data_IF_492736955721
#
_entry.id   IF_492736955721
#
_cell.length_a   1.000
_cell.length_b   1.000
_cell.length_c   1.000
_cell.angle_alpha   90.00
_cell.angle_beta   90.00
_cell.angle_gamma   90.00
#
_symmetry.space_group_name_H-M   'P 1'
#
loop_
_entity.id
_entity.type
_entity.pdbx_description
1 polymer ?
#
# COMPACT_ATOMS: atom_id res chain seq x y z
N UNK A 1 -59.47 36.16 -38.05
CA UNK A 1 -58.22 35.81 -39.08
C UNK A 1 -57.52 35.62 -37.69
N UNK A 2 -57.15 35.30 -36.42
CA UNK A 2 -56.85 35.87 -35.25
C UNK A 2 -56.29 34.32 -34.76
N UNK A 3 -56.86 33.26 -34.59
CA UNK A 3 -56.42 31.94 -33.43
C UNK A 3 -55.22 31.33 -33.80
N UNK A 4 -54.31 31.73 -34.95
CA UNK A 4 -53.37 30.45 -35.40
C UNK A 4 -52.14 30.91 -34.54
N UNK A 5 -52.19 32.26 -34.14
CA UNK A 5 -50.69 32.99 -33.84
C UNK A 5 -50.78 32.48 -32.27
N UNK A 6 -52.00 32.56 -31.80
CA UNK A 6 -52.08 32.68 -30.07
C UNK A 6 -51.57 31.26 -29.68
N UNK A 7 -52.06 30.29 -30.59
CA UNK A 7 -51.87 28.91 -30.24
C UNK A 7 -50.19 28.42 -30.81
N UNK A 8 -49.62 29.16 -30.86
CA UNK A 8 -48.26 29.09 -31.29
C UNK A 8 -47.36 29.56 -30.36
N UNK A 9 -47.69 30.68 -29.66
CA UNK A 9 -46.84 31.25 -28.67
C UNK A 9 -47.57 30.48 -27.38
N UNK A 10 -48.16 29.90 -27.48
CA UNK A 10 -48.62 29.07 -25.74
C UNK A 10 -48.07 27.47 -26.18
N UNK A 11 -47.57 26.85 -27.40
CA UNK A 11 -46.77 26.24 -27.47
C UNK A 11 -45.35 26.37 -27.36
N UNK A 12 -45.09 27.39 -27.75
CA UNK A 12 -43.71 27.79 -27.67
C UNK A 12 -43.44 28.15 -26.13
N UNK A 13 -44.04 28.60 -25.47
CA UNK A 13 -44.21 29.00 -23.39
C UNK A 13 -44.18 27.44 -23.24
N UNK A 14 -44.94 26.20 -23.49
CA UNK A 14 -45.15 25.05 -22.64
C UNK A 14 -43.61 24.44 -23.21
N UNK A 15 -43.36 24.41 -24.21
CA UNK A 15 -41.75 23.78 -24.53
C UNK A 15 -40.99 24.35 -24.09
N UNK A 16 -40.98 26.06 -23.47
CA UNK A 16 -39.33 26.39 -22.83
C UNK A 16 -39.86 25.72 -21.05
N UNK A 17 -40.83 25.63 -20.77
CA UNK A 17 -41.16 25.48 -19.53
C UNK A 17 -40.73 23.93 -18.88
N UNK A 18 -41.11 23.13 -20.19
CA UNK A 18 -40.97 21.45 -19.87
C UNK A 18 -39.13 21.41 -20.20
N UNK A 19 -38.23 22.48 -20.79
CA UNK A 19 -37.17 22.55 -20.66
C UNK A 19 -36.76 22.47 -19.63
N UNK A 20 -36.96 23.79 -19.07
CA UNK A 20 -36.45 24.54 -18.02
C UNK A 20 -35.96 23.73 -16.85
N UNK A 21 -36.76 22.34 -16.49
CA UNK A 21 -36.07 21.60 -15.24
C UNK A 21 -35.04 20.50 -15.30
N UNK A 22 -35.06 20.41 -16.81
CA UNK A 22 -33.44 19.13 -17.10
C UNK A 22 -32.20 20.13 -16.72
N UNK A 23 -32.26 21.60 -17.15
CA UNK A 23 -31.02 21.99 -16.80
C UNK A 23 -30.45 22.06 -15.50
N UNK A 24 -31.38 21.97 -14.39
CA UNK A 24 -31.15 21.43 -12.62
C UNK A 24 -30.02 20.33 -12.52
N UNK A 25 -30.55 19.28 -13.32
CA UNK A 25 -30.24 18.03 -12.74
C UNK A 25 -28.55 17.77 -13.16
N UNK A 26 -27.86 18.99 -13.47
CA UNK A 26 -26.20 18.59 -13.68
C UNK A 26 -25.17 18.40 -12.51
N UNK A 27 -25.26 18.61 -11.50
CA UNK A 27 -24.07 18.89 -10.66
C UNK A 27 -24.64 17.18 -9.72
N UNK A 28 -24.61 15.99 -10.23
CA UNK A 28 -24.32 14.67 -9.98
C UNK A 28 -22.89 14.30 -9.26
N UNK A 29 -22.58 13.96 -7.85
CA UNK A 29 -21.61 14.19 -6.80
C UNK A 29 -20.63 12.99 -7.08
N UNK A 30 -20.24 12.99 -8.72
CA UNK A 30 -19.18 12.03 -8.98
C UNK A 30 -17.79 11.55 -8.37
N UNK A 31 -17.91 12.64 -7.40
CA UNK A 31 -16.21 12.28 -6.77
C UNK A 31 -16.07 11.49 -5.24
N UNK A 32 -16.98 10.81 -4.57
CA UNK A 32 -17.05 10.16 -3.67
C UNK A 32 -17.52 8.66 -3.83
N UNK A 33 -18.02 8.42 -5.59
CA UNK A 33 -17.84 7.04 -6.05
C UNK A 33 -16.56 7.01 -6.62
N UNK A 34 -15.91 7.67 -7.33
CA UNK A 34 -14.79 7.62 -8.28
C UNK A 34 -13.52 7.71 -6.83
N UNK A 35 -13.71 7.83 -6.05
CA UNK A 35 -12.30 8.11 -4.54
C UNK A 35 -11.79 6.62 -4.60
N UNK A 36 -13.12 6.15 -4.25
CA UNK A 36 -13.51 4.90 -3.62
C UNK A 36 -12.90 3.95 -4.76
N UNK A 37 -12.86 3.63 -5.96
CA UNK A 37 -12.43 2.61 -7.17
C UNK A 37 -10.76 3.26 -6.43
N UNK A 38 -10.25 4.36 -6.64
CA UNK A 38 -9.10 4.51 -7.46
C UNK A 38 -8.55 4.41 -6.01
N UNK A 39 -8.74 4.31 -4.80
CA UNK A 39 -7.50 4.28 -3.81
C UNK A 39 -7.29 2.70 -3.68
N UNK A 40 -7.68 1.48 -3.85
CA UNK A 40 -7.64 0.14 -3.87
C UNK A 40 -6.35 0.55 -5.16
N UNK A 41 -6.54 1.24 -6.35
CA UNK A 41 -5.45 1.14 -7.35
C UNK A 41 -4.19 1.63 -6.82
N UNK A 42 -4.29 2.62 -6.33
CA UNK A 42 -3.01 3.31 -5.37
C UNK A 42 -2.73 2.47 -4.69
N UNK A 43 -3.20 1.86 -3.52
CA UNK A 43 -2.91 1.05 -2.65
C UNK A 43 -1.95 0.11 -3.33
N UNK A 44 -2.71 -0.78 -4.24
CA UNK A 44 -1.86 -2.16 -4.98
C UNK A 44 -0.89 -1.56 -5.70
N UNK A 45 -0.66 -0.37 -6.43
CA UNK A 45 0.56 0.21 -6.91
C UNK A 45 1.28 0.54 -6.08
N UNK A 46 1.19 1.25 -5.09
CA UNK A 46 2.34 1.54 -3.41
C UNK A 46 2.71 -0.10 -3.38
N UNK A 47 1.92 -0.95 -2.95
CA UNK A 47 2.25 -2.21 -2.54
C UNK A 47 3.01 -2.90 -3.13
N UNK A 48 3.25 -3.33 -4.22
CA UNK A 48 3.68 -3.30 -5.16
C UNK A 48 5.22 -3.06 -6.09
N UNK A 49 4.94 -1.34 -5.68
CA UNK A 49 6.91 -0.93 -5.80
C UNK A 49 7.21 -0.75 -4.48
N UNK A 50 6.80 -1.03 -3.56
CA UNK A 50 7.53 -1.06 -2.32
C UNK A 50 8.13 -2.88 -2.40
N UNK A 51 7.76 -3.92 -2.54
CA UNK A 51 7.98 -5.32 -2.91
C UNK A 51 8.83 -5.04 -3.91
N UNK A 52 9.00 -4.00 -4.86
CA UNK A 52 10.06 -4.17 -6.08
C UNK A 52 10.88 -3.38 -5.52
N UNK A 53 11.01 -2.09 -4.56
CA UNK A 53 11.93 -1.46 -4.23
C UNK A 53 13.05 -2.56 -3.10
N UNK A 54 12.18 -3.48 -1.86
CA UNK A 54 12.44 -4.60 -1.11
C UNK A 54 13.10 -5.36 -2.02
N UNK A 55 12.60 -6.13 -2.92
CA UNK A 55 13.59 -6.94 -3.91
C UNK A 55 14.78 -6.04 -4.68
N UNK A 56 15.20 -5.40 -4.76
CA UNK A 56 16.35 -4.62 -5.42
C UNK A 56 17.07 -3.98 -4.45
N UNK A 57 16.36 -3.98 -3.26
CA UNK A 57 17.08 -3.74 -2.15
C UNK A 57 17.98 -4.78 -1.53
N UNK A 58 17.47 -6.22 -1.47
CA UNK A 58 17.68 -7.44 -1.76
C UNK A 58 19.21 -8.00 -2.22
N UNK A 59 18.84 -7.51 -3.50
CA UNK A 59 20.19 -7.49 -4.99
C UNK A 59 21.45 -6.33 -4.42
N UNK A 60 21.05 -5.77 -4.12
CA UNK A 60 22.18 -4.82 -3.93
C UNK A 60 22.34 -5.12 -2.68
N UNK A 61 21.92 -5.37 -1.66
CA UNK A 61 22.84 -6.17 -0.23
C UNK A 61 24.00 -7.44 -1.13
N UNK A 62 23.15 -8.29 -1.91
CA UNK A 62 23.89 -9.51 -2.16
C UNK A 62 25.08 -8.99 -3.06
N UNK A 63 25.28 -7.95 -3.38
CA UNK A 63 26.08 -7.26 -4.26
C UNK A 63 26.76 -6.28 -3.52
N UNK A 64 26.76 -6.03 -2.44
CA UNK A 64 27.10 -5.11 -1.61
C UNK A 64 27.32 -3.64 -1.61
N UNK A 65 26.18 -3.12 -2.66
CA UNK A 65 25.39 -2.02 -2.63
C UNK A 65 24.48 -1.55 -1.82
N UNK A 66 25.10 -0.06 -1.18
CA UNK A 66 24.07 0.44 -0.73
C UNK A 66 22.54 0.31 -0.60
N UNK A 67 21.40 -0.17 0.43
CA UNK A 67 20.00 -0.16 -0.04
C UNK A 67 19.85 1.44 0.24
N UNK A 68 18.46 1.69 -0.62
CA UNK A 68 17.86 2.74 -0.77
C UNK A 68 16.19 2.88 -0.30
N UNK A 69 15.54 3.42 0.30
CA UNK A 69 14.53 3.22 0.27
C UNK A 69 13.51 4.49 0.20
N UNK A 70 12.70 4.99 -0.77
CA UNK A 70 11.69 6.00 -0.53
C UNK A 70 10.32 5.57 0.07
N UNK A 71 9.71 6.41 0.18
CA UNK A 71 8.44 6.21 1.07
C UNK A 71 7.52 6.92 0.47
N UNK A 72 6.37 6.58 -0.14
CA UNK A 72 5.17 7.68 -0.32
C UNK A 72 4.51 7.89 0.68
N UNK A 73 4.71 9.64 0.98
CA UNK A 73 4.40 10.10 1.80
C UNK A 73 3.03 10.76 1.99
N UNK A 74 2.20 11.53 0.34
CA UNK A 74 1.22 11.53 0.13
C UNK A 74 0.92 11.06 -1.10
N UNK A 75 -0.69 10.81 -1.44
CA UNK A 75 -0.79 10.98 -2.78
C UNK A 75 -2.37 11.87 -2.63
N UNK A 76 -2.20 12.90 -3.88
CA UNK A 76 -3.01 13.76 -4.11
C UNK A 76 -3.79 13.63 -5.28
N UNK A 77 -4.98 13.56 -6.11
CA UNK A 77 -5.36 13.37 -7.08
C UNK A 77 -6.19 14.85 -7.48
N UNK A 78 -6.26 15.16 -8.54
CA UNK A 78 -7.30 15.73 -9.22
C UNK A 78 -7.77 15.86 -10.26
N UNK A 79 -9.32 15.90 -9.91
CA UNK A 79 -10.52 15.42 -11.41
C UNK A 79 -10.79 16.13 -12.30
N UNK A 80 -10.84 16.47 -13.82
CA UNK A 80 -11.43 17.74 -14.37
C UNK A 80 -12.47 16.39 -15.03
N UNK A 81 -13.57 16.98 -14.80
CA UNK A 81 -14.40 16.61 -15.84
C UNK A 81 -14.67 17.36 -17.15
N UNK A 82 -14.43 17.07 -18.13
CA UNK A 82 -15.21 18.06 -19.42
C UNK A 82 -15.89 17.45 -20.43
N UNK A 83 -16.85 18.30 -20.34
CA UNK A 83 -18.17 18.10 -21.29
C UNK A 83 -18.01 19.18 -22.67
N UNK A 84 -18.01 18.11 -23.53
CA UNK A 84 -18.11 18.95 -24.97
C UNK A 84 -19.76 18.20 -26.03
N UNK A 85 -20.12 19.79 -26.37
CA UNK A 85 -21.04 19.69 -27.14
C UNK A 85 -20.72 20.08 -28.45
N UNK A 86 -21.36 19.67 -29.20
CA UNK A 86 -20.99 20.28 -30.71
C UNK A 86 -22.61 19.80 -31.40
N UNK A 87 -22.85 21.85 -32.52
CA UNK A 87 -24.05 21.53 -33.08
C UNK A 87 -23.15 22.17 -34.46
N UNK A 88 -23.32 21.28 -35.51
CA UNK A 88 -23.07 21.58 -36.83
C UNK A 88 -24.50 21.50 -37.92
N UNK A 89 -24.71 22.46 -38.67
CA UNK A 89 -25.67 22.49 -39.69
C UNK A 89 -24.98 23.14 -41.34
N UNK A 90 -25.33 22.06 -42.30
CA UNK A 90 -24.91 22.14 -43.24
C UNK A 90 -25.82 22.41 -44.15
N UNK A 91 -26.03 23.51 -45.04
CA UNK A 91 -27.26 24.03 -45.60
C UNK A 91 -26.10 23.77 -47.01
N UNK A 92 -26.83 22.72 -48.34
CA UNK A 92 -26.32 22.82 -49.30
C UNK A 92 -27.93 23.24 -50.15
N UNK A 93 -27.43 23.85 -51.18
CA UNK A 93 -28.63 24.47 -52.19
C UNK A 93 -28.92 23.37 -53.04
N UNK A 94 -30.86 22.91 -53.04
CA UNK A 94 -31.43 22.54 -53.38
C UNK A 94 -31.75 21.04 -52.29
N UNK A 95 -31.14 20.85 -50.83
CA UNK A 95 -31.31 19.65 -50.35
C UNK A 95 -31.54 19.87 -48.60
N UNK A 96 -32.99 19.56 -48.58
CA UNK A 96 -33.02 20.37 -47.45
C UNK A 96 -31.99 20.22 -46.16
N UNK A 97 -31.44 20.84 -44.74
CA UNK A 97 -30.53 21.02 -44.54
C UNK A 97 -29.79 19.89 -43.74
N UNK A 98 -28.81 19.09 -43.70
CA UNK A 98 -28.64 18.48 -42.53
C UNK A 98 -27.91 19.30 -41.31
N UNK A 99 -28.67 18.39 -40.09
CA UNK A 99 -28.45 19.18 -39.26
C UNK A 99 -27.49 17.72 -37.71
N UNK A 100 -26.61 17.93 -37.22
CA UNK A 100 -25.61 17.09 -36.59
C UNK A 100 -25.42 17.57 -35.24
N UNK A 101 -25.43 16.80 -34.21
CA UNK A 101 -25.30 17.07 -33.30
C UNK A 101 -24.52 15.88 -32.13
N UNK A 102 -23.90 16.36 -31.76
CA UNK A 102 -22.84 15.29 -30.91
C UNK A 102 -22.63 16.06 -29.36
N UNK A 103 -21.49 14.80 -28.77
CA UNK A 103 -21.55 15.07 -27.25
C UNK A 103 -20.16 14.13 -27.18
N UNK A 104 -19.44 14.87 -26.48
CA UNK A 104 -19.07 13.90 -25.58
C UNK A 104 -18.03 13.86 -24.38
N UNK A 105 -18.32 13.18 -23.12
CA UNK A 105 -18.08 13.79 -22.12
C UNK A 105 -16.50 12.38 -21.74
N UNK A 106 -15.76 13.77 -21.20
CA UNK A 106 -14.01 12.80 -20.47
C UNK A 106 -14.17 13.80 -18.91
N UNK A 107 -13.53 12.41 -18.38
CA UNK A 107 -13.14 12.23 -17.01
C UNK A 107 -11.31 12.55 -17.27
N UNK A 108 -10.18 13.48 -16.74
CA UNK A 108 -8.98 13.14 -16.63
C UNK A 108 -8.60 13.20 -15.25
N UNK A 109 -8.29 12.45 -14.69
CA UNK A 109 -7.33 12.68 -12.86
C UNK A 109 -6.12 12.80 -13.25
N UNK A 110 -5.42 13.79 -12.26
CA UNK A 110 -4.04 14.18 -12.18
C UNK A 110 -3.48 13.89 -10.75
N UNK A 111 -3.04 12.92 -10.47
CA UNK A 111 -2.54 12.53 -9.65
C UNK A 111 -0.71 13.22 -9.25
N UNK A 112 -0.80 13.62 -7.91
CA UNK A 112 0.68 14.28 -7.19
C UNK A 112 1.58 13.21 -6.06
N UNK A 113 1.93 12.73 -6.65
CA UNK A 113 2.92 11.39 -5.52
C UNK A 113 4.00 12.68 -5.03
N UNK A 114 3.79 12.39 -3.66
CA UNK A 114 5.36 12.70 -2.78
C UNK A 114 5.82 12.17 -1.93
N UNK A 115 7.14 11.69 -2.32
CA UNK A 115 8.09 10.92 -2.18
C UNK A 115 8.97 11.39 -0.92
N UNK A 116 9.39 9.80 0.19
CA UNK A 116 10.22 10.69 1.40
C UNK A 116 10.80 9.81 1.32
N UNK A 117 12.24 9.84 0.81
CA UNK A 117 13.47 9.12 0.86
C UNK A 117 14.24 9.25 2.40
N UNK A 118 14.13 7.94 2.28
CA UNK A 118 14.92 7.30 3.87
C UNK A 118 16.40 7.46 4.20
N UNK A 119 17.10 8.48 4.17
CA UNK A 119 18.51 8.11 3.66
C UNK A 119 18.93 9.22 5.31
N UNK A 120 20.89 8.88 5.69
CA UNK A 120 21.18 9.77 6.80
C UNK A 120 20.75 9.13 8.00
N UNK A 121 21.01 9.62 8.87
CA UNK A 121 21.11 9.08 10.14
C UNK A 121 19.85 8.45 11.32
N UNK A 122 19.12 8.80 10.09
CA UNK A 122 17.56 8.36 10.33
C UNK A 122 17.02 6.78 9.87
N UNK A 123 17.99 6.17 8.58
CA UNK A 123 18.54 5.05 8.25
C UNK A 123 19.58 4.16 9.32
N UNK A 124 20.14 4.53 9.20
CA UNK A 124 21.06 4.06 10.13
C UNK A 124 21.11 3.33 11.42
N UNK A 125 19.65 4.70 12.51
CA UNK A 125 19.13 4.33 12.99
C UNK A 125 18.52 3.43 13.06
N UNK A 126 17.46 3.26 11.75
CA UNK A 126 16.57 1.95 11.75
C UNK A 126 16.91 0.49 11.50
N UNK A 127 18.01 0.47 10.78
CA UNK A 127 18.68 -0.46 10.54
C UNK A 127 19.71 -0.87 11.93
N UNK A 128 20.48 -0.57 12.41
CA UNK A 128 21.11 -0.71 13.53
C UNK A 128 20.54 -0.88 14.92
N UNK A 129 19.82 -0.25 14.97
CA UNK A 129 19.00 -0.20 16.73
C UNK A 129 18.50 -1.68 16.81
N UNK A 130 19.25 -2.61 17.74
CA UNK A 130 18.62 -4.11 18.38
C UNK A 130 17.10 -4.21 18.69
N UNK A 131 16.94 -5.19 18.65
CA UNK A 131 15.40 -5.80 19.03
C UNK A 131 15.24 -5.53 20.11
N UNK A 132 14.47 -5.18 20.79
CA UNK A 132 13.82 -5.33 22.19
C UNK A 132 13.59 -6.51 22.52
N UNK A 133 14.12 -7.12 23.43
CA UNK A 133 13.24 -8.31 23.86
C UNK A 133 11.61 -8.45 24.27
N UNK A 134 11.57 -7.25 24.63
CA UNK A 134 9.67 -7.26 24.71
C UNK A 134 9.05 -7.50 23.39
N UNK A 135 9.89 -6.94 22.39
CA UNK A 135 9.38 -7.03 21.15
C UNK A 135 9.43 -8.74 20.82
N UNK A 136 10.54 -9.13 21.23
CA UNK A 136 10.75 -10.72 20.47
C UNK A 136 9.51 -11.65 21.42
N UNK A 137 9.29 -11.26 23.09
CA UNK A 137 8.30 -11.92 23.67
C UNK A 137 6.81 -11.51 22.67
N UNK A 138 6.40 -10.08 22.40
CA UNK A 138 5.19 -10.21 21.48
C UNK A 138 5.13 -10.78 20.48
N UNK A 139 6.40 -10.96 19.50
CA UNK A 139 6.03 -11.79 18.44
C UNK A 139 5.96 -12.96 19.15
N UNK A 140 6.76 -13.95 19.57
CA UNK A 140 6.24 -15.12 20.14
C UNK A 140 4.51 -16.03 20.49
N UNK A 141 4.36 -14.69 21.33
CA UNK A 141 2.35 -14.70 21.87
C UNK A 141 1.82 -14.48 20.54
N UNK A 142 2.29 -13.80 19.34
CA UNK A 142 1.43 -13.56 18.00
C UNK A 142 1.36 -14.84 17.48
N UNK A 143 1.97 -16.06 17.70
CA UNK A 143 2.07 -17.01 17.05
C UNK A 143 2.90 -16.91 15.91
N UNK A 144 4.10 -16.56 16.10
CA UNK A 144 5.25 -16.74 15.37
C UNK A 144 5.77 -18.18 16.01
N UNK A 145 6.52 -18.77 15.09
CA UNK A 145 7.32 -19.61 14.86
C UNK A 145 8.81 -19.32 15.68
N UNK A 146 9.02 -19.98 16.92
CA UNK A 146 9.98 -20.26 18.06
C UNK A 146 11.35 -20.32 17.24
N UNK A 147 11.16 -21.44 16.33
CA UNK A 147 12.66 -21.44 15.34
C UNK A 147 13.12 -20.71 14.54
N UNK A 148 12.26 -19.61 13.54
CA UNK A 148 12.39 -18.11 13.05
C UNK A 148 12.38 -17.56 14.07
N UNK A 149 12.08 -17.09 14.93
CA UNK A 149 12.67 -15.76 16.10
C UNK A 149 13.98 -16.02 16.12
N UNK A 150 14.51 -17.28 16.96
CA UNK A 150 15.53 -17.44 17.55
C UNK A 150 16.88 -17.38 16.67
N UNK A 151 16.41 -18.00 14.87
CA UNK A 151 17.26 -18.12 14.02
C UNK A 151 17.53 -16.68 13.53
N UNK A 152 16.94 -15.74 13.70
CA UNK A 152 16.34 -14.30 12.95
C UNK A 152 16.99 -13.43 14.21
N UNK A 153 16.93 -13.38 15.45
CA UNK A 153 16.97 -12.31 16.43
C UNK A 153 18.52 -12.93 17.40
N UNK A 154 18.95 -14.25 17.24
CA UNK A 154 19.60 -14.13 18.53
C UNK A 154 21.07 -14.84 17.90
N UNK A 155 22.00 -14.04 18.53
CA UNK A 155 23.48 -14.42 17.56
C UNK A 155 23.66 -15.84 18.25
N UNK A 156 23.43 -16.49 19.46
CA UNK A 156 23.39 -17.10 20.07
C UNK A 156 22.71 -18.25 21.17
N UNK A 157 22.77 -19.31 21.44
CA UNK A 157 22.11 -19.92 23.09
C UNK A 157 23.00 -20.41 23.55
N UNK A 158 23.14 -19.68 24.64
CA UNK A 158 24.41 -21.05 25.28
C UNK A 158 25.92 -20.88 24.20
N UNK A 159 26.14 -22.14 24.55
CA UNK A 159 27.34 -22.22 23.59
C UNK A 159 27.43 -22.70 22.40
N UNK A 160 26.06 -22.72 21.88
CA UNK A 160 25.61 -22.65 20.53
C UNK A 160 25.27 -21.51 19.55
N UNK A 161 25.94 -21.51 18.75
CA UNK A 161 26.37 -20.38 17.47
C UNK A 161 25.13 -20.57 16.66
N UNK A 162 25.03 -19.13 15.99
CA UNK A 162 23.62 -19.15 15.39
C UNK A 162 24.49 -18.05 14.32
N UNK A 163 25.81 -18.72 13.51
CA UNK A 163 26.61 -18.18 12.73
C UNK A 163 26.95 -16.58 12.95
N UNK A 164 26.91 -16.24 14.17
CA UNK A 164 27.55 -14.84 14.52
C UNK A 164 28.42 -14.09 12.99
N UNK A 165 29.54 -15.23 12.59
CA UNK A 165 30.36 -14.90 11.49
C UNK A 165 30.05 -14.75 10.37
N UNK A 166 28.49 -14.79 10.32
CA UNK A 166 27.69 -14.65 8.83
C UNK A 166 26.88 -13.40 8.83
N UNK A 167 26.95 -12.95 9.96
CA UNK A 167 26.09 -11.64 9.88
C UNK A 167 26.86 -10.10 9.51
N UNK A 168 28.02 -10.13 9.10
CA UNK A 168 28.59 -9.42 8.24
C UNK A 168 28.67 -9.14 7.02
N UNK A 169 30.11 -9.09 6.33
CA UNK A 169 30.76 -9.74 5.05
C UNK A 169 30.30 -11.57 4.99
N UNK A 170 29.58 -11.60 4.07
CA UNK A 170 29.41 -13.31 3.75
C UNK A 170 30.64 -14.44 3.80
N UNK A 171 31.24 -14.55 4.60
CA UNK A 171 32.42 -15.31 5.29
C UNK A 171 32.19 -16.68 3.88
N UNK A 172 34.02 -16.88 3.57
CA UNK A 172 34.29 -17.72 2.16
C UNK A 172 33.79 -19.56 2.92
N UNK A 173 33.79 -19.46 3.90
CA UNK A 173 33.41 -20.62 4.90
C UNK A 173 32.31 -20.26 5.76
N UNK A 174 30.97 -21.29 5.57
CA UNK A 174 30.18 -21.45 6.27
C UNK A 174 30.34 -21.58 7.76
N UNK A 175 29.74 -20.58 8.82
CA UNK A 175 30.28 -20.89 10.28
C UNK A 175 29.74 -21.98 10.56
N UNK A 176 29.69 -22.72 11.94
CA UNK A 176 29.10 -23.63 12.35
C UNK A 176 27.84 -22.90 13.25
N UNK A 177 26.58 -23.34 13.04
CA UNK A 177 25.63 -23.51 13.36
C UNK A 177 24.31 -24.36 13.23
N UNK A 178 24.91 -25.51 12.74
CA UNK A 178 23.61 -26.79 12.71
C UNK A 178 23.22 -27.11 13.96
N UNK A 179 24.05 -26.93 14.61
CA UNK A 179 23.93 -27.37 16.42
C UNK A 179 23.00 -26.22 17.08
N UNK A 180 23.03 -25.22 16.98
CA UNK A 180 21.93 -24.60 17.16
C UNK A 180 20.33 -24.59 16.12
N UNK A 181 20.42 -24.89 15.05
CA UNK A 181 19.70 -25.36 14.08
C UNK A 181 18.58 -26.18 14.60
N UNK A 182 19.53 -27.27 15.14
CA UNK A 182 18.65 -28.50 15.89
C UNK A 182 17.86 -28.32 17.22
N UNK A 183 18.83 -27.29 17.54
CA UNK A 183 18.17 -27.17 18.89
C UNK A 183 17.13 -26.19 18.96
N UNK A 184 16.77 -25.23 18.03
CA UNK A 184 15.27 -24.43 18.35
C UNK A 184 14.71 -24.98 17.35
N UNK A 185 14.86 -26.49 16.56
CA UNK A 185 13.70 -27.18 16.18
C UNK A 185 13.00 -28.21 17.01
N UNK A 186 13.92 -28.27 17.95
CA UNK A 186 13.35 -29.12 19.39
C UNK A 186 12.36 -27.99 20.09
N UNK A 187 13.22 -26.86 19.63
CA UNK A 187 12.28 -25.81 21.18
C UNK A 187 10.81 -25.80 20.15
N UNK A 188 10.88 -25.77 18.49
CA UNK A 188 9.20 -25.63 17.83
C UNK A 188 8.13 -26.98 18.08
N UNK A 189 9.13 -27.48 18.11
CA UNK A 189 8.07 -29.11 18.13
C UNK A 189 7.57 -28.81 19.98
N UNK A 190 8.11 -28.66 20.75
CA UNK A 190 7.24 -28.24 22.01
C UNK A 190 6.75 -26.90 22.24
N UNK A 191 6.76 -25.88 21.56
CA UNK A 191 5.87 -25.11 21.06
C UNK A 191 4.49 -25.25 20.42
N UNK A 192 4.88 -26.39 19.37
CA UNK A 192 3.24 -26.69 18.67
C UNK A 192 2.78 -27.61 19.68
N UNK A 193 3.37 -28.15 20.86
CA UNK A 193 2.79 -29.01 21.89
C UNK A 193 1.82 -28.53 22.92
N UNK A 194 2.42 -27.11 23.31
CA UNK A 194 1.68 -26.07 24.00
C UNK A 194 2.69 -26.23 25.41
N UNK A 195 4.03 -26.95 25.10
CA UNK A 195 4.49 -27.33 26.21
C UNK A 195 5.69 -26.06 26.68
N UNK A 196 6.12 -25.07 25.75
CA UNK A 196 6.72 -23.92 26.38
C UNK A 196 6.57 -22.73 25.91
N UNK A 197 6.57 -21.31 26.71
CA UNK A 197 6.30 -20.52 27.38
C UNK A 197 7.21 -19.33 27.20
N UNK A 198 7.26 -17.96 26.86
CA UNK A 198 8.50 -17.17 26.53
C UNK A 198 8.17 -15.95 27.32
N UNK A 199 8.63 -15.20 28.69
CA UNK A 199 8.28 -13.91 28.98
C UNK A 199 9.25 -13.34 29.20
N UNK A 200 8.95 -12.03 29.39
CA UNK A 200 9.78 -10.85 29.46
C UNK A 200 10.02 -10.59 30.98
N UNK A 201 11.09 -10.38 31.20
CA UNK A 201 11.44 -9.97 32.71
C UNK A 201 12.84 -8.89 32.46
N UNK A 202 12.31 -7.81 33.36
CA UNK A 202 13.34 -6.55 33.91
C UNK A 202 13.98 -7.13 35.42
N UNK A 203 15.11 -7.50 35.39
CA UNK A 203 15.78 -8.12 37.05
C UNK A 203 17.14 -7.09 37.35
N UNK A 204 16.53 -6.01 38.09
CA UNK A 204 18.32 -5.41 38.08
C UNK A 204 18.57 -4.18 36.86
N UNK A 205 17.54 -3.79 36.31
CA UNK A 205 18.03 -3.22 34.77
C UNK A 205 18.41 -4.10 33.91
N UNK A 206 18.42 -5.14 33.96
CA UNK A 206 18.81 -5.99 32.67
C UNK A 206 17.73 -6.77 32.12
N UNK A 207 17.20 -6.60 30.66
CA UNK A 207 16.38 -7.46 30.29
C UNK A 207 16.37 -8.78 29.63
N UNK A 208 15.55 -9.45 30.18
CA UNK A 208 16.05 -11.20 30.47
C UNK A 208 14.83 -11.59 29.41
N UNK A 209 14.84 -12.66 29.04
CA UNK A 209 14.00 -13.34 27.99
C UNK A 209 13.88 -14.65 28.90
N UNK A 210 12.70 -15.05 29.49
CA UNK A 210 12.81 -16.27 30.29
C UNK A 210 12.28 -17.58 29.53
N UNK A 211 12.98 -18.50 28.96
CA UNK A 211 11.63 -19.74 28.65
C UNK A 211 11.32 -20.40 29.46
N UNK A 212 9.94 -20.91 30.13
CA UNK A 212 9.32 -21.80 30.48
C UNK A 212 9.05 -23.03 29.79
N UNK A 213 9.63 -24.25 30.73
CA UNK A 213 9.39 -25.52 29.94
C UNK A 213 8.13 -26.08 30.59
N UNK A 214 7.10 -26.13 30.08
CA UNK A 214 5.92 -27.14 30.94
C UNK A 214 6.64 -28.33 31.08
N UNK A 215 6.97 -28.53 32.70
CA UNK A 215 7.85 -30.55 33.14
C UNK A 215 5.98 -30.83 33.62
N UNK A 216 5.48 -31.86 32.05
CA UNK A 216 4.43 -32.44 32.65
C UNK A 216 4.40 -33.54 33.94
#
# INVERSE_FOLDING_TARGET
MNSRFFSLNISLLLCFTAFLPLLFMGCANLGSKTLKSERSNYNLAIQRTNDEQLLLNLVRLKYRDTPFFMEVSSVASQFTLSTTATASATLQDGVRGLFGLGGSLGMTEKPTVTYSPLQGDRFIQRVLTPLPLQTIALLFHSGWSIERIFRLCFQQMNHLKNAPGASGPTPSLAPHFMKFASAVKFLRELQIQDAINLSYNESDGVPKLLLHINEE
#
